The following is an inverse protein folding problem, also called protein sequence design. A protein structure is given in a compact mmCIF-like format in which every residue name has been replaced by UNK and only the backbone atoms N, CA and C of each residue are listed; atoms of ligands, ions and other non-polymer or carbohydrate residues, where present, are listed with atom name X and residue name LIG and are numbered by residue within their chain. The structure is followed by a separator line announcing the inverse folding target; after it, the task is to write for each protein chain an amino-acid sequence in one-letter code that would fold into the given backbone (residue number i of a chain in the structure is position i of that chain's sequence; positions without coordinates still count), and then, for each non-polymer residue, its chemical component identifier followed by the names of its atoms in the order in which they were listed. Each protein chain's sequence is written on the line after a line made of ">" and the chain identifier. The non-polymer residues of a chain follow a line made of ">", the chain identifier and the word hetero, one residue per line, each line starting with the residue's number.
data_IF_144653939897
#
_entry.id   IF_144653939897
#
_cell.length_a   1.000
_cell.length_b   1.000
_cell.length_c   1.000
_cell.angle_alpha   90.00
_cell.angle_beta   90.00
_cell.angle_gamma   90.00
#
_symmetry.space_group_name_H-M   'P 1'
#
loop_
_entity.id
_entity.type
_entity.pdbx_description
1 polymer ?
#
# COMPACT_ATOMS: atom_id res chain seq x y z
N UNK A 1 -25.30 5.49 -9.93
CA UNK A 1 -25.60 4.75 -8.83
C UNK A 1 -24.70 3.40 -9.24
N UNK A 2 -23.77 3.12 -8.19
CA UNK A 2 -23.35 3.13 -6.50
C UNK A 2 -22.09 2.60 -6.34
N UNK A 3 -20.87 4.00 -6.07
CA UNK A 3 -19.90 3.68 -5.54
C UNK A 3 -18.76 4.54 -5.24
N UNK A 4 -19.25 5.39 -4.92
CA UNK A 4 -19.07 6.70 -4.53
C UNK A 4 -19.50 7.26 -2.63
N UNK A 5 -20.00 6.26 -2.49
CA UNK A 5 -20.83 6.45 -1.03
C UNK A 5 -20.45 5.21 0.06
N UNK A 6 -18.90 4.97 0.22
CA UNK A 6 -18.52 4.93 1.15
C UNK A 6 -17.21 5.51 1.73
N UNK A 7 -16.67 6.60 0.90
CA UNK A 7 -15.95 7.82 1.72
C UNK A 7 -16.35 8.59 2.55
N UNK A 8 -17.65 9.53 2.37
CA UNK A 8 -18.20 10.84 2.32
C UNK A 8 -18.76 10.50 3.89
N UNK A 9 -18.82 9.24 4.57
CA UNK A 9 -19.90 9.18 6.23
C UNK A 9 -18.87 9.24 7.17
N UNK A 10 -17.86 9.40 6.78
CA UNK A 10 -16.61 9.01 7.65
C UNK A 10 -15.94 10.34 8.23
N UNK A 11 -16.30 11.39 7.63
CA UNK A 11 -16.41 12.51 7.91
C UNK A 11 -17.32 13.60 9.14
N UNK A 12 -18.34 12.59 9.59
CA UNK A 12 -18.84 13.80 10.48
C UNK A 12 -18.93 13.23 11.65
N UNK A 13 -18.13 12.85 12.21
CA UNK A 13 -18.06 12.42 13.73
C UNK A 13 -16.21 12.73 14.82
N UNK A 14 -15.42 13.41 13.81
CA UNK A 14 -14.38 13.57 14.81
C UNK A 14 -13.57 12.58 15.07
N UNK A 15 -13.65 11.25 14.32
CA UNK A 15 -12.78 9.73 14.45
C UNK A 15 -11.83 9.99 13.78
N UNK A 16 -10.25 10.10 14.68
CA UNK A 16 -9.15 10.32 14.39
C UNK A 16 -8.52 9.07 13.07
N UNK A 17 -8.22 9.73 12.02
CA UNK A 17 -7.83 8.52 10.74
C UNK A 17 -6.00 8.79 10.80
N UNK A 18 -5.47 7.54 11.21
CA UNK A 18 -4.11 7.34 11.14
C UNK A 18 -4.09 7.41 9.76
N UNK A 19 -2.82 7.93 9.08
CA UNK A 19 -2.37 7.83 7.99
C UNK A 19 -1.09 7.22 7.88
N UNK A 20 -0.56 6.04 7.47
CA UNK A 20 1.08 5.86 7.18
C UNK A 20 1.63 5.48 5.84
N UNK A 21 2.34 6.59 5.83
CA UNK A 21 2.71 6.61 4.60
C UNK A 21 4.42 5.99 4.41
N UNK A 22 4.41 4.53 3.46
CA UNK A 22 5.84 3.72 3.62
C UNK A 22 6.22 3.77 2.30
N UNK A 23 7.60 4.61 2.01
CA UNK A 23 8.21 4.34 0.90
C UNK A 23 9.28 3.02 1.10
N UNK A 24 8.73 2.96 -0.66
CA UNK A 24 10.12 1.62 -0.72
C UNK A 24 10.92 1.81 -2.00
N UNK A 25 11.82 0.89 -1.90
CA UNK A 25 13.08 1.24 -3.13
C UNK A 25 12.96 -0.59 -3.16
N UNK A 26 12.88 -1.06 -4.27
CA UNK A 26 13.30 -2.15 -4.85
C UNK A 26 14.61 -2.18 -4.88
N UNK A 27 15.47 -3.74 -4.89
CA UNK A 27 16.16 -3.80 -4.39
C UNK A 27 17.50 -3.72 -6.19
N UNK A 28 18.37 -3.53 -6.61
CA UNK A 28 18.87 -3.85 -7.99
C UNK A 28 18.74 -5.05 -8.38
N UNK A 29 19.03 -6.25 -7.57
CA UNK A 29 18.94 -7.63 -7.87
C UNK A 29 17.68 -8.19 -8.37
N UNK A 30 16.96 -7.43 -7.85
CA UNK A 30 15.53 -8.45 -8.19
C UNK A 30 14.94 -8.08 -9.57
N UNK A 31 16.01 -7.38 -10.36
CA UNK A 31 15.37 -6.85 -11.44
C UNK A 31 16.52 -7.71 -12.66
N UNK A 32 17.35 -8.35 -12.00
CA UNK A 32 17.90 -9.76 -12.51
C UNK A 32 17.54 -10.99 -12.66
N UNK A 33 16.15 -11.00 -11.40
CA UNK A 33 15.55 -12.11 -11.31
C UNK A 33 14.97 -13.13 -12.44
N UNK A 34 14.48 -13.88 -12.43
CA UNK A 34 13.54 -14.97 -13.66
C UNK A 34 12.14 -14.59 -13.36
N UNK A 35 11.55 -14.36 -14.34
CA UNK A 35 10.44 -14.10 -14.08
C UNK A 35 9.00 -14.71 -13.21
N UNK A 36 9.62 -16.47 -12.81
CA UNK A 36 9.06 -17.10 -12.05
C UNK A 36 9.21 -16.29 -10.68
N UNK A 37 10.93 -16.36 -10.40
CA UNK A 37 11.10 -15.89 -9.21
C UNK A 37 10.83 -14.33 -8.65
N UNK A 38 10.30 -13.27 -9.65
CA UNK A 38 9.67 -12.25 -10.14
C UNK A 38 8.40 -11.87 -9.45
N UNK A 39 7.63 -13.66 -9.76
CA UNK A 39 5.97 -13.48 -9.66
C UNK A 39 6.18 -14.34 -8.17
N UNK A 40 6.96 -15.07 -7.92
CA UNK A 40 7.07 -15.78 -6.27
C UNK A 40 7.19 -14.22 -5.17
N UNK A 41 8.23 -13.76 -5.37
CA UNK A 41 8.51 -12.32 -4.52
C UNK A 41 7.18 -11.13 -4.65
N UNK A 42 6.63 -11.36 -5.29
CA UNK A 42 5.56 -10.27 -5.60
C UNK A 42 4.46 -10.92 -4.65
N UNK A 43 3.82 -12.20 -4.78
CA UNK A 43 3.24 -13.27 -4.44
C UNK A 43 2.96 -13.43 -2.61
N UNK A 44 4.73 -13.36 -2.24
CA UNK A 44 4.57 -13.35 -1.02
C UNK A 44 4.83 -12.13 -0.20
N UNK A 45 5.04 -10.97 -1.15
CA UNK A 45 4.75 -9.61 -0.48
C UNK A 45 3.47 -9.22 -0.05
N UNK A 46 2.39 -10.11 -1.16
CA UNK A 46 1.45 -9.90 -1.50
C UNK A 46 0.28 -9.89 -0.13
N UNK A 47 0.60 -11.73 0.24
CA UNK A 47 0.80 -12.34 1.25
C UNK A 47 0.68 -12.08 2.32
N UNK A 48 1.99 -10.97 2.50
CA UNK A 48 2.02 -10.18 4.14
C UNK A 48 1.49 -9.36 4.48
N UNK A 49 0.79 -8.37 2.67
CA UNK A 49 -0.07 -7.38 3.11
C UNK A 49 -1.84 -7.74 3.57
N UNK A 50 -1.76 -8.63 2.97
CA UNK A 50 -3.75 -9.13 2.86
C UNK A 50 -3.71 -9.81 4.36
N UNK A 51 -2.56 -10.64 4.99
CA UNK A 51 -2.81 -10.29 6.61
C UNK A 51 -2.97 -9.31 7.43
N UNK A 52 -2.63 -8.10 6.92
CA UNK A 52 -2.80 -6.72 7.76
C UNK A 52 -3.65 -6.01 7.05
N UNK A 53 -4.57 -6.10 5.48
CA UNK A 53 -5.71 -5.34 5.13
C UNK A 53 -6.48 -5.62 5.59
N UNK A 54 -6.62 -6.57 6.44
CA UNK A 54 -8.31 -6.46 7.30
C UNK A 54 -8.52 -5.65 8.67
N UNK A 55 -7.74 -4.88 8.87
CA UNK A 55 -7.74 -4.07 9.74
C UNK A 55 -7.23 -2.74 9.24
N UNK A 56 -7.01 -2.58 8.01
CA UNK A 56 -5.79 -1.44 7.53
C UNK A 56 -6.52 -0.85 6.18
N UNK A 57 -7.04 -0.30 5.90
CA UNK A 57 -7.17 -0.12 4.26
C UNK A 57 -5.56 0.36 3.64
N UNK A 58 -5.19 -0.21 2.62
CA UNK A 58 -4.09 -0.13 1.83
C UNK A 58 -4.51 0.09 0.65
N UNK A 59 -3.64 1.34 0.25
CA UNK A 59 -3.30 1.59 -1.46
C UNK A 59 -2.02 1.86 -2.19
N UNK A 60 -1.90 1.60 -3.20
CA UNK A 60 -0.57 1.63 -4.13
C UNK A 60 -0.31 2.54 -4.89
N UNK A 61 1.41 3.34 -4.63
CA UNK A 61 1.04 4.11 -5.71
C UNK A 61 2.85 3.60 -6.29
N UNK A 62 3.13 4.36 -7.65
CA UNK A 62 3.99 3.98 -7.94
C UNK A 62 4.69 5.24 -8.03
N UNK A 63 6.03 5.22 -8.05
CA UNK A 63 6.87 6.68 -8.06
C UNK A 63 7.74 6.25 -8.52
N UNK A 64 7.60 5.90 -10.33
CA UNK A 64 8.70 5.57 -10.53
C UNK A 64 8.76 6.80 -11.72
N UNK A 65 9.58 7.65 -12.07
CA UNK A 65 9.71 8.96 -12.58
C UNK A 65 9.28 10.11 -12.15
N UNK A 66 8.80 10.11 -10.83
CA UNK A 66 9.02 10.98 -9.67
C UNK A 66 9.33 11.99 -8.71
N UNK A 67 10.58 11.00 -8.50
CA UNK A 67 11.15 10.88 -7.25
C UNK A 67 12.24 9.70 -7.50
N UNK A 68 13.46 9.94 -7.41
CA UNK A 68 14.58 8.91 -7.87
C UNK A 68 14.97 7.87 -6.69
N UNK A 69 14.74 8.10 -5.02
CA UNK A 69 15.34 7.15 -4.28
C UNK A 69 14.11 6.25 -3.42
N UNK A 70 13.01 6.39 -4.19
CA UNK A 70 11.87 5.12 -3.62
C UNK A 70 11.47 4.94 -5.34
N UNK A 71 10.73 3.54 -5.22
CA UNK A 71 10.05 2.93 -6.84
C UNK A 71 8.83 3.36 -6.40
N UNK A 72 7.73 3.12 -5.61
CA UNK A 72 6.73 3.20 -4.73
C UNK A 72 6.06 3.31 -3.35
N UNK A 73 5.26 3.69 -3.15
CA UNK A 73 4.20 4.22 -1.38
C UNK A 73 3.21 3.03 -1.37
N UNK A 74 3.06 2.93 0.02
CA UNK A 74 1.91 2.27 0.42
C UNK A 74 1.39 3.24 1.33
N UNK A 75 0.34 3.58 1.15
CA UNK A 75 -0.52 4.40 1.71
C UNK A 75 -1.21 3.47 2.92
N UNK A 76 -1.13 3.61 4.17
CA UNK A 76 -1.77 2.69 5.19
C UNK A 76 -3.09 3.41 6.09
N UNK A 77 -4.50 3.46 5.71
CA UNK A 77 -5.14 3.91 6.41
C UNK A 77 -5.95 3.42 7.57
N UNK A 78 -5.89 4.07 9.06
CA UNK A 78 -6.90 2.68 10.07
C UNK A 78 -7.55 4.20 11.18
N UNK A 79 -8.71 3.51 11.22
CA UNK A 79 -9.11 4.25 12.71
C UNK A 79 -8.19 4.04 13.89
N UNK A 80 -6.71 3.17 14.10
CA UNK A 80 -6.09 3.49 15.54
C UNK A 80 -4.99 3.08 15.02
N UNK A 81 -3.96 3.41 15.68
CA UNK A 81 -2.14 3.51 15.19
C UNK A 81 -1.48 2.23 15.53
N UNK A 82 -1.86 1.08 16.17
CA UNK A 82 -1.60 0.17 16.83
C UNK A 82 -1.61 -0.91 15.81
#
# INVERSE_FOLDING_TARGET
>A
MEEQRTDEVASERGEKRYLKYSFFRVVREWRFQSPEQKAKMKDEFLSVLDKHARRVGLQFFSLVGLRGDTDFMVLADSGDLE
#
